data_IF_024610046910
#
_entry.id   IF_024610046910
#
_cell.length_a   1.000
_cell.length_b   1.000
_cell.length_c   1.000
_cell.angle_alpha   90.00
_cell.angle_beta   90.00
_cell.angle_gamma   90.00
#
_symmetry.space_group_name_H-M   'P 1'
#
loop_
_entity.id
_entity.type
_entity.pdbx_description
1 polymer ?
#
# COMPACT_ATOMS: atom_id res chain seq x y z
N UNK A 1 44.33 50.24 27.42
CA UNK A 1 43.32 50.82 26.10
C UNK A 1 42.85 49.89 25.13
N UNK A 2 41.37 50.31 25.54
CA UNK A 2 40.19 50.02 24.71
C UNK A 2 40.09 48.21 23.88
N UNK A 3 39.50 48.23 23.02
CA UNK A 3 37.95 47.24 22.90
C UNK A 3 37.97 46.48 21.88
N UNK A 4 37.29 45.27 21.32
CA UNK A 4 36.53 44.34 20.12
C UNK A 4 35.65 43.20 20.58
N UNK A 5 34.34 43.47 21.54
CA UNK A 5 33.70 43.78 19.86
C UNK A 5 32.94 42.26 20.09
N UNK A 6 31.83 42.07 20.41
CA UNK A 6 30.76 41.52 19.60
C UNK A 6 31.14 40.33 18.28
N UNK A 7 31.14 39.55 18.39
CA UNK A 7 30.10 38.16 17.50
C UNK A 7 29.47 37.17 17.20
N UNK A 8 27.90 37.92 17.74
CA UNK A 8 27.13 36.80 17.82
C UNK A 8 26.64 36.67 16.49
N UNK A 9 26.38 35.59 15.77
CA UNK A 9 26.18 35.57 14.66
C UNK A 9 26.76 34.28 13.63
N UNK A 10 25.70 33.42 13.36
CA UNK A 10 25.53 32.20 12.18
C UNK A 10 25.46 31.08 13.52
N UNK A 11 23.95 30.22 13.69
CA UNK A 11 23.56 29.47 12.89
C UNK A 11 22.17 29.14 13.25
N UNK A 12 21.36 30.27 13.11
CA UNK A 12 19.93 29.41 13.24
C UNK A 12 19.42 29.29 12.08
N UNK A 13 19.28 28.61 11.11
CA UNK A 13 19.53 27.96 9.65
C UNK A 13 19.07 26.98 9.66
N UNK A 14 19.10 25.93 10.29
CA UNK A 14 19.39 24.20 9.97
C UNK A 14 18.06 23.51 10.66
N UNK A 15 17.32 23.90 11.31
CA UNK A 15 16.47 22.77 11.98
C UNK A 15 15.12 22.75 11.32
N UNK A 16 14.66 23.41 10.02
CA UNK A 16 13.89 23.68 9.10
C UNK A 16 13.92 22.42 8.17
N UNK A 17 14.47 21.86 7.74
CA UNK A 17 14.71 20.98 6.79
C UNK A 17 14.46 19.80 7.31
N UNK A 18 14.39 18.62 8.23
CA UNK A 18 14.12 17.51 8.81
C UNK A 18 12.24 17.31 9.09
N UNK A 19 11.68 18.58 9.54
CA UNK A 19 10.19 18.24 9.62
C UNK A 19 9.59 18.25 8.17
N UNK A 20 10.33 18.09 7.26
CA UNK A 20 9.82 18.15 6.09
C UNK A 20 9.68 16.97 5.54
N UNK A 21 10.91 16.19 5.81
CA UNK A 21 11.40 14.91 5.39
C UNK A 21 10.25 13.78 5.92
N UNK A 22 9.84 14.41 7.42
CA UNK A 22 9.14 13.26 8.61
C UNK A 22 8.08 13.32 7.58
N UNK A 23 7.55 14.09 7.39
CA UNK A 23 6.30 13.99 7.08
C UNK A 23 6.04 13.50 5.70
N UNK A 24 7.04 13.58 4.71
CA UNK A 24 6.85 12.75 3.40
C UNK A 24 7.19 11.26 3.94
N UNK A 25 7.88 10.92 4.54
CA UNK A 25 8.03 9.65 4.85
C UNK A 25 7.07 8.80 5.27
N UNK A 26 5.68 9.54 6.18
CA UNK A 26 5.00 9.25 6.98
C UNK A 26 3.70 8.86 6.16
N UNK A 27 3.79 10.24 4.84
CA UNK A 27 2.97 9.76 4.20
C UNK A 27 3.14 8.84 2.94
N UNK A 28 4.15 8.63 2.63
CA UNK A 28 4.77 7.71 1.93
C UNK A 28 4.31 6.06 2.09
N UNK A 29 4.64 5.93 3.73
CA UNK A 29 4.51 4.70 4.28
C UNK A 29 3.05 4.56 4.38
N UNK A 30 1.79 5.75 4.50
CA UNK A 30 0.55 5.32 4.62
C UNK A 30 -0.13 5.05 3.22
N UNK A 31 0.36 5.48 2.26
CA UNK A 31 -0.07 5.37 0.81
C UNK A 31 0.69 3.90 0.79
N UNK A 32 1.67 3.49 0.95
CA UNK A 32 1.94 1.79 0.51
C UNK A 32 0.71 1.04 0.98
N UNK A 33 0.79 1.45 2.96
CA UNK A 33 -0.25 0.53 3.53
C UNK A 33 -1.47 0.26 2.79
N UNK A 34 -2.13 1.60 2.78
CA UNK A 34 -3.76 1.96 1.80
C UNK A 34 -3.45 0.85 0.78
N UNK A 35 -2.43 0.86 0.10
CA UNK A 35 -2.19 -0.35 -1.48
C UNK A 35 -2.12 -1.36 -0.95
N UNK A 36 -1.03 -2.32 -0.16
CA UNK A 36 -1.15 -3.41 0.69
C UNK A 36 -2.57 -4.07 1.08
N UNK A 37 -2.87 -3.38 1.38
CA UNK A 37 -4.93 -3.35 1.98
C UNK A 37 -5.85 -3.63 0.79
N UNK A 38 -5.72 -2.59 -0.10
CA UNK A 38 -6.27 -2.34 -1.25
C UNK A 38 -6.10 -4.06 -2.21
N UNK A 39 -4.69 -4.58 -2.25
CA UNK A 39 -4.59 -5.31 -2.81
C UNK A 39 -4.86 -6.75 -2.35
N UNK A 40 -4.90 -6.75 -1.18
CA UNK A 40 -5.47 -8.21 -0.23
C UNK A 40 -6.77 -8.11 -0.21
N UNK A 41 -7.60 -6.95 0.01
CA UNK A 41 -9.18 -7.30 -0.55
C UNK A 41 -9.52 -7.59 -1.36
N UNK A 42 -8.96 -7.44 -2.84
CA UNK A 42 -9.36 -7.09 -4.00
C UNK A 42 -8.80 -8.73 -4.13
N UNK A 43 -7.55 -9.09 -4.01
CA UNK A 43 -6.97 -10.44 -4.29
C UNK A 43 -7.95 -11.31 -3.43
N UNK A 44 -8.56 -11.22 -2.56
CA UNK A 44 -9.47 -11.99 -1.38
C UNK A 44 -11.09 -12.18 -2.56
N UNK A 45 -11.53 -10.97 -2.96
CA UNK A 45 -12.52 -11.09 -3.70
C UNK A 45 -12.20 -11.61 -4.85
N UNK A 46 -10.89 -11.78 -5.70
CA UNK A 46 -10.36 -12.44 -6.99
C UNK A 46 -10.72 -13.90 -6.95
N UNK A 47 -9.63 -14.50 -5.65
CA UNK A 47 -9.91 -15.71 -5.08
C UNK A 47 -11.20 -16.44 -5.06
N UNK A 48 -12.31 -15.42 -4.72
CA UNK A 48 -13.43 -15.85 -4.46
C UNK A 48 -14.35 -16.08 -5.52
N UNK A 49 -13.95 -15.48 -6.70
CA UNK A 49 -14.53 -15.94 -7.79
C UNK A 49 -13.88 -17.21 -8.79
N UNK A 50 -13.16 -17.16 -8.66
CA UNK A 50 -12.03 -18.44 -8.76
C UNK A 50 -13.07 -19.98 -8.34
N UNK A 51 -12.95 -19.92 -6.93
CA UNK A 51 -12.93 -21.00 -6.07
C UNK A 51 -14.66 -20.92 -5.49
N UNK A 52 -14.98 -20.09 -4.84
CA UNK A 52 -16.37 -20.02 -3.97
C UNK A 52 -17.53 -19.51 -5.12
N UNK A 53 -17.55 -19.25 -6.53
CA UNK A 53 -18.22 -18.58 -7.32
C UNK A 53 -19.44 -17.32 -7.28
N UNK A 54 -18.03 -17.04 -6.34
CA UNK A 54 -18.88 -15.31 -6.45
C UNK A 54 -18.93 -14.50 -7.69
N UNK A 55 -20.11 -13.82 -8.01
CA UNK A 55 -20.06 -12.80 -9.34
C UNK A 55 -19.21 -12.05 -9.17
N UNK A 56 -18.98 -11.20 -10.26
CA UNK A 56 -18.11 -9.75 -10.61
C UNK A 56 -19.03 -9.08 -9.58
N UNK A 57 -20.30 -8.55 -9.72
CA UNK A 57 -20.52 -7.87 -8.86
C UNK A 57 -20.52 -7.75 -7.00
N UNK A 58 -20.55 -9.12 -7.01
CA UNK A 58 -20.11 -9.52 -5.39
C UNK A 58 -18.80 -9.40 -5.33
N UNK A 59 -18.06 -9.59 -5.73
CA UNK A 59 -16.31 -8.94 -5.55
C UNK A 59 -16.41 -7.65 -5.39
N UNK A 60 -16.85 -6.67 -6.49
CA UNK A 60 -16.95 -5.20 -6.80
C UNK A 60 -17.49 -4.49 -5.61
N UNK A 61 -18.99 -5.38 -4.97
CA UNK A 61 -19.16 -5.17 -3.74
C UNK A 61 -18.21 -5.09 -2.59
N UNK A 62 -17.16 -6.13 -2.09
CA UNK A 62 -16.49 -6.70 -0.98
C UNK A 62 -15.41 -5.34 -1.02
N UNK A 63 -14.48 -4.79 -2.43
CA UNK A 63 -13.86 -4.19 -2.34
C UNK A 63 -14.36 -2.39 -2.07
N UNK A 64 -15.62 -2.10 -3.16
CA UNK A 64 -16.30 -0.75 -2.38
C UNK A 64 -16.14 -0.85 -1.08
N UNK A 65 -16.79 -1.96 -0.05
CA UNK A 65 -17.30 -1.74 1.00
C UNK A 65 -15.87 -1.71 1.60
N UNK A 66 -14.31 -2.23 1.12
CA UNK A 66 -13.40 -2.38 2.10
C UNK A 66 -12.57 -0.55 2.09
N UNK A 67 -12.66 0.03 0.33
CA UNK A 67 -12.36 0.95 0.39
C UNK A 67 -13.18 2.12 1.82
N UNK A 68 -14.59 2.07 1.61
CA UNK A 68 -14.75 2.69 2.38
C UNK A 68 -14.81 2.75 3.81
N UNK A 69 -14.45 1.32 4.37
CA UNK A 69 -14.69 1.22 5.91
C UNK A 69 -13.29 1.77 6.30
N UNK A 70 -12.51 1.61 5.48
CA UNK A 70 -10.84 1.89 5.50
C UNK A 70 -10.15 3.59 5.37
N UNK A 71 -11.30 4.28 4.81
CA UNK A 71 -11.24 5.52 4.48
C UNK A 71 -9.99 5.49 3.47
N UNK A 72 -9.66 4.72 2.38
CA UNK A 72 -8.69 4.53 1.24
C UNK A 72 -9.40 5.11 -0.03
N UNK A 73 -10.27 5.83 -0.01
CA UNK A 73 -10.88 6.16 -1.12
C UNK A 73 -9.75 7.05 -2.22
N UNK A 74 -8.61 8.34 -1.23
CA UNK A 74 -7.28 8.28 -2.05
C UNK A 74 -7.00 7.59 -2.88
N UNK A 75 -6.62 6.64 -2.86
CA UNK A 75 -6.19 5.56 -3.62
C UNK A 75 -6.72 4.65 -4.77
N UNK A 76 -7.86 4.74 -4.56
CA UNK A 76 -9.13 4.01 -5.50
C UNK A 76 -8.53 3.80 -7.09
N UNK A 77 -8.20 5.47 -7.06
CA UNK A 77 -7.76 5.87 -8.74
C UNK A 77 -6.40 4.85 -9.11
N UNK A 78 -5.39 4.80 -7.91
CA UNK A 78 -4.65 3.50 -8.27
C UNK A 78 -4.83 1.86 -8.36
N UNK A 79 -5.90 1.23 -7.95
CA UNK A 79 -6.57 0.29 -7.95
C UNK A 79 -6.42 -0.25 -9.31
N UNK A 80 -7.14 0.60 -10.67
CA UNK A 80 -7.29 0.67 -12.15
C UNK A 80 -5.44 0.49 -12.34
N UNK A 81 -4.46 0.79 -12.08
CA UNK A 81 -3.31 0.51 -12.69
C UNK A 81 -2.90 -0.79 -12.89
N UNK A 82 -1.68 -1.03 -13.93
CA UNK A 82 -1.08 -2.11 -14.30
C UNK A 82 -0.87 -2.94 -13.36
N UNK A 83 0.04 -1.97 -12.73
CA UNK A 83 0.87 -2.74 -11.20
C UNK A 83 0.03 -3.44 -10.33
N UNK A 84 -0.89 -2.74 -9.89
CA UNK A 84 -2.16 -2.92 -9.24
C UNK A 84 -2.86 -4.57 -9.60
N UNK A 85 -3.34 -4.52 -10.96
CA UNK A 85 -4.04 -5.56 -11.64
C UNK A 85 -3.27 -6.62 -11.73
N UNK A 86 -1.66 -6.15 -12.24
CA UNK A 86 -0.98 -7.85 -11.84
C UNK A 86 -0.68 -7.95 -10.54
N UNK A 87 -0.46 -7.30 -9.76
CA UNK A 87 -0.24 -8.04 -8.22
C UNK A 87 -1.52 -8.39 -7.51
N UNK A 88 -2.39 -7.73 -7.84
CA UNK A 88 -4.22 -8.66 -7.51
C UNK A 88 -4.13 -9.92 -8.25
N UNK A 89 -4.02 -9.96 -9.29
CA UNK A 89 -4.06 -11.52 -10.42
C UNK A 89 -2.85 -12.31 -9.41
N UNK A 90 -1.39 -11.94 -9.24
CA UNK A 90 -0.48 -13.12 -8.69
C UNK A 90 -0.98 -13.69 -7.24
N UNK A 91 -1.46 -12.39 -6.74
CA UNK A 91 -1.90 -12.79 -4.81
C UNK A 91 -3.10 -13.69 -5.15
N UNK A 92 -4.23 -12.88 -6.00
CA UNK A 92 -5.38 -14.23 -5.73
C UNK A 92 -5.24 -15.53 -6.38
N UNK A 93 -3.74 -16.20 -7.29
CA UNK A 93 -3.45 -17.51 -7.84
C UNK A 93 -2.43 -17.71 -6.63
N UNK A 94 -2.14 -17.22 -5.65
CA UNK A 94 -1.47 -17.44 -5.20
C UNK A 94 -1.79 -17.93 -3.69
N UNK A 95 -3.09 -18.06 -3.07
CA UNK A 95 -4.22 -17.94 -1.84
C UNK A 95 -4.46 -19.49 -1.96
N UNK A 96 -4.97 -19.88 -1.06
CA UNK A 96 -5.51 -21.24 -0.69
C UNK A 96 -7.09 -21.42 -1.62
N UNK A 97 -7.15 -22.18 -1.32
CA UNK A 97 -9.18 -22.80 -2.11
C UNK A 97 -10.05 -21.74 -1.47
N UNK A 98 -9.61 -21.99 0.37
CA UNK A 98 -10.75 -21.04 1.02
C UNK A 98 -10.61 -19.04 0.99
N UNK A 99 -9.65 -18.89 0.28
CA UNK A 99 -9.46 -17.64 -0.03
C UNK A 99 -8.84 -16.89 1.48
N UNK A 100 -7.88 -17.91 2.36
CA UNK A 100 -8.15 -17.06 4.03
C UNK A 100 -6.77 -17.14 4.05
N UNK A 101 -5.91 -17.56 2.98
CA UNK A 101 -4.52 -17.38 3.32
C UNK A 101 -3.76 -17.98 2.06
N UNK A 102 -2.45 -17.37 1.83
CA UNK A 102 -1.51 -18.29 0.90
C UNK A 102 -1.32 -19.67 1.08
N UNK A 103 -1.32 -20.15 -0.03
CA UNK A 103 -0.62 -21.48 -0.47
C UNK A 103 0.83 -21.68 -1.28
N UNK A 104 1.53 -21.83 0.24
CA UNK A 104 2.87 -21.90 -0.09
C UNK A 104 3.50 -22.73 -1.10
N UNK A 105 2.60 -24.15 -1.63
CA UNK A 105 3.13 -24.88 -2.42
C UNK A 105 2.83 -24.24 -3.54
N UNK A 106 1.56 -22.80 -3.86
CA UNK A 106 1.67 -22.39 -5.21
C UNK A 106 2.74 -22.56 -5.95
N UNK A 107 2.82 -22.21 -7.54
CA UNK A 107 4.25 -21.55 -8.23
C UNK A 107 3.72 -19.99 -8.36
N UNK A 108 2.86 -19.43 -8.07
CA UNK A 108 2.63 -18.30 -7.83
C UNK A 108 2.65 -17.12 -6.33
N UNK A 109 3.02 -18.46 -5.03
CA UNK A 109 3.98 -17.44 -4.01
C UNK A 109 4.59 -16.70 -3.64
N UNK A 110 5.64 -16.82 -4.40
CA UNK A 110 7.28 -16.23 -4.61
C UNK A 110 7.26 -15.11 -5.57
N UNK A 111 6.54 -15.20 -6.71
CA UNK A 111 5.49 -14.14 -7.67
C UNK A 111 4.94 -13.09 -6.39
N UNK A 112 3.90 -13.58 -5.88
CA UNK A 112 2.90 -12.91 -5.27
C UNK A 112 3.97 -11.53 -4.26
N UNK A 113 4.34 -12.76 -3.25
CA UNK A 113 5.55 -11.32 -2.20
C UNK A 113 6.17 -10.89 -3.00
N UNK A 114 7.16 -11.11 -3.70
CA UNK A 114 7.82 -10.08 -4.58
C UNK A 114 6.76 -8.94 -4.86
N UNK A 115 5.68 -8.93 -5.54
CA UNK A 115 4.66 -8.16 -5.91
C UNK A 115 4.12 -7.06 -5.22
N UNK A 116 4.03 -7.52 -3.98
CA UNK A 116 3.85 -6.88 -2.49
C UNK A 116 4.95 -6.15 -2.29
N UNK A 117 5.79 -6.47 -1.61
CA UNK A 117 7.16 -5.86 -1.27
C UNK A 117 7.40 -4.60 -2.79
N UNK A 118 6.70 -4.65 -3.88
CA UNK A 118 7.45 -3.43 -4.69
C UNK A 118 6.30 -2.68 -4.75
N UNK A 119 5.36 -2.73 -4.10
CA UNK A 119 4.32 -1.60 -3.67
C UNK A 119 5.00 -0.16 -3.04
#
# INVERSE_FOLDING_TARGET
MMPRTTLLWISLGLMLSQSILWNRAQAQTSVQDMRRGLVGQSAYAACKMIHANYSQKRADLIVATAIKTNNWESQKGWLKSSQATQTIKLVSEAMNKECTDFNQNSTQFIPAMEAIEAL
#
